data_IF_337512224692
#
_entry.id   IF_337512224692
#
_cell.length_a   1.000
_cell.length_b   1.000
_cell.length_c   1.000
_cell.angle_alpha   90.00
_cell.angle_beta   90.00
_cell.angle_gamma   90.00
#
_symmetry.space_group_name_H-M   'P 1'
#
loop_
_entity.id
_entity.type
_entity.pdbx_description
1 polymer ?
#
# COMPACT_ATOMS: atom_id res chain seq x y z
N UNK A 1 -27.90 -13.11 -4.81
CA UNK A 1 -26.88 -13.85 -5.67
C UNK A 1 -25.25 -13.56 -5.08
N UNK A 2 -24.60 -13.83 -4.23
CA UNK A 2 -23.65 -13.54 -3.37
C UNK A 2 -22.74 -13.28 -4.62
N UNK A 3 -21.74 -12.46 -4.60
CA UNK A 3 -20.51 -11.96 -5.75
C UNK A 3 -19.26 -13.17 -5.19
N UNK A 4 -19.00 -13.79 -3.90
CA UNK A 4 -18.31 -14.78 -3.96
C UNK A 4 -18.53 -15.84 -4.56
N UNK A 5 -19.62 -16.62 -5.01
CA UNK A 5 -19.97 -17.80 -5.48
C UNK A 5 -19.80 -17.47 -6.97
N UNK A 6 -19.59 -16.52 -7.61
CA UNK A 6 -19.22 -16.36 -9.12
C UNK A 6 -17.69 -16.85 -9.21
N UNK A 7 -18.03 -18.02 -10.21
CA UNK A 7 -16.97 -18.58 -11.12
C UNK A 7 -16.41 -17.73 -12.57
N UNK A 8 -15.47 -17.39 -12.38
CA UNK A 8 -15.00 -16.95 -14.11
C UNK A 8 -14.20 -18.40 -14.62
N UNK A 9 -14.53 -18.67 -15.53
CA UNK A 9 -13.66 -19.91 -16.31
C UNK A 9 -12.18 -18.89 -16.77
N UNK A 10 -10.80 -19.87 -16.16
CA UNK A 10 -9.95 -19.31 -16.47
C UNK A 10 -9.46 -18.07 -15.31
N UNK A 11 -9.86 -17.72 -14.23
CA UNK A 11 -9.78 -16.44 -13.24
C UNK A 11 -9.53 -17.28 -12.32
N UNK A 12 -8.70 -17.13 -10.93
CA UNK A 12 -8.66 -18.31 -9.91
C UNK A 12 -9.34 -17.22 -8.70
N UNK A 13 -9.70 -15.66 -8.80
CA UNK A 13 -10.27 -15.45 -7.96
C UNK A 13 -10.52 -14.26 -8.23
N UNK A 14 -11.95 -13.48 -7.66
CA UNK A 14 -12.09 -11.52 -7.74
C UNK A 14 -11.47 -11.32 -6.68
N UNK A 15 -11.43 -9.86 -6.10
CA UNK A 15 -11.03 -9.34 -5.34
C UNK A 15 -12.34 -8.04 -5.32
N UNK A 16 -13.17 -7.50 -4.38
CA UNK A 16 -14.00 -6.70 -4.25
C UNK A 16 -13.44 -5.10 -3.71
N UNK A 17 -13.01 -4.21 -4.38
CA UNK A 17 -12.18 -2.87 -3.88
C UNK A 17 -14.00 -2.81 -2.58
N UNK A 18 -13.40 -2.59 -1.01
CA UNK A 18 -14.67 -1.83 -0.38
C UNK A 18 -14.37 -0.94 0.13
N UNK A 19 -12.92 -0.31 0.04
CA UNK A 19 -12.94 1.14 0.19
C UNK A 19 -12.29 1.72 -0.29
N UNK A 20 -11.66 2.80 -0.07
CA UNK A 20 -10.54 3.57 -0.63
C UNK A 20 -10.59 4.82 0.92
N UNK A 21 -8.68 4.97 1.39
CA UNK A 21 -8.41 5.91 2.00
C UNK A 21 -7.05 6.70 1.88
N UNK A 22 -7.89 8.05 2.34
CA UNK A 22 -6.54 9.08 2.21
C UNK A 22 -5.80 9.40 3.16
N UNK A 23 -4.47 8.60 3.01
CA UNK A 23 -3.50 8.87 4.26
C UNK A 23 -2.72 9.81 4.59
N UNK A 24 -2.80 11.07 5.36
CA UNK A 24 -1.79 12.69 5.50
C UNK A 24 -0.82 11.63 6.70
N UNK A 25 0.03 11.52 6.04
CA UNK A 25 1.24 11.58 6.73
C UNK A 25 2.32 12.41 6.71
N UNK A 26 2.21 13.50 6.79
CA UNK A 26 3.72 14.74 7.05
C UNK A 26 4.47 14.60 7.78
N UNK A 27 4.45 14.45 9.39
CA UNK A 27 5.23 14.10 10.53
C UNK A 27 6.37 12.66 9.88
N UNK A 28 5.79 11.87 9.82
CA UNK A 28 6.70 10.71 9.23
C UNK A 28 7.19 11.21 8.09
N UNK A 29 6.82 12.08 6.87
CA UNK A 29 7.51 12.12 5.71
C UNK A 29 8.75 12.90 6.13
N UNK A 30 8.72 14.40 6.92
CA UNK A 30 9.24 15.38 7.30
C UNK A 30 10.76 14.45 8.09
N UNK A 31 10.85 13.15 8.58
CA UNK A 31 11.52 12.64 9.20
C UNK A 31 12.98 11.62 8.41
N UNK A 32 12.06 11.42 6.94
CA UNK A 32 12.72 10.97 6.05
C UNK A 32 13.24 11.98 4.48
N UNK A 33 12.85 12.70 4.94
CA UNK A 33 13.27 13.59 4.07
C UNK A 33 14.82 14.68 4.35
N UNK A 34 15.14 15.15 3.00
CA UNK A 34 16.24 16.10 4.11
C UNK A 34 15.53 17.36 3.96
N UNK A 35 15.20 17.90 2.67
CA UNK A 35 15.02 19.20 2.28
C UNK A 35 13.39 19.73 1.72
N UNK A 36 12.54 18.36 0.99
CA UNK A 36 11.47 18.92 0.73
C UNK A 36 10.59 17.74 1.05
N UNK A 37 9.22 17.29 1.33
CA UNK A 37 8.81 16.23 1.65
C UNK A 37 8.05 16.48 0.06
N UNK A 38 8.04 15.45 -0.61
CA UNK A 38 7.70 14.97 -2.04
C UNK A 38 6.84 14.22 -2.05
N UNK A 39 6.24 13.59 -0.85
CA UNK A 39 4.89 13.30 -0.92
C UNK A 39 5.12 13.19 0.60
N UNK A 40 3.71 13.98 1.12
CA UNK A 40 3.10 14.17 2.31
C UNK A 40 1.63 13.22 2.42
N UNK A 41 1.50 12.68 1.37
CA UNK A 41 0.30 11.70 1.47
C UNK A 41 0.46 10.41 0.61
N UNK A 42 -0.83 9.40 0.91
CA UNK A 42 -0.96 8.40 0.20
C UNK A 42 -2.49 7.74 0.30
N UNK A 43 -2.66 6.97 -0.82
CA UNK A 43 -3.86 5.71 -0.57
C UNK A 43 -3.61 4.62 -0.48
N UNK A 44 -4.73 4.58 0.38
CA UNK A 44 -4.87 2.81 0.77
C UNK A 44 -6.31 2.34 0.07
N UNK A 45 -5.87 1.23 -0.88
CA UNK A 45 -7.28 0.69 -1.19
C UNK A 45 -7.84 -1.15 -0.48
N UNK A 46 -8.52 -0.74 0.43
CA UNK A 46 -8.62 -2.28 0.95
C UNK A 46 -9.98 -2.95 0.18
N UNK A 47 -9.24 -4.60 -0.46
CA UNK A 47 -9.93 -5.25 -1.55
C UNK A 47 -10.79 -6.47 0.23
N UNK A 48 -12.08 -6.57 0.03
CA UNK A 48 -12.58 -8.03 0.43
C UNK A 48 -12.35 -9.18 -0.73
N UNK A 49 -11.57 -10.50 0.00
CA UNK A 49 -11.11 -11.42 -0.71
C UNK A 49 -12.60 -12.44 -0.99
N UNK A 50 -12.31 -13.06 -2.62
CA UNK A 50 -13.58 -13.98 -2.32
C UNK A 50 -13.60 -15.16 -1.46
N UNK A 51 -12.51 -15.43 -1.66
CA UNK A 51 -11.99 -16.88 -0.99
C UNK A 51 -11.58 -16.20 0.68
N UNK A 52 -11.95 -16.79 1.60
CA UNK A 52 -11.49 -16.42 2.93
C UNK A 52 -12.54 -15.66 3.76
N UNK A 53 -12.28 -15.58 4.89
CA UNK A 53 -12.85 -13.79 5.45
C UNK A 53 -11.55 -13.17 5.95
N UNK A 54 -11.01 -12.66 4.57
CA UNK A 54 -10.18 -11.53 5.07
C UNK A 54 -9.95 -10.51 3.55
N UNK A 55 -9.56 -9.55 4.27
CA UNK A 55 -9.22 -7.87 3.80
C UNK A 55 -7.78 -7.87 3.47
N UNK A 56 -7.42 -7.52 2.20
CA UNK A 56 -5.99 -6.52 1.86
C UNK A 56 -6.58 -5.41 1.44
N UNK A 57 -5.27 -4.53 1.97
CA UNK A 57 -5.24 -3.22 1.87
C UNK A 57 -3.55 -3.40 0.87
N UNK A 58 -3.51 -1.95 0.09
CA UNK A 58 -2.28 -1.81 -0.84
C UNK A 58 -2.05 -0.27 -0.92
N UNK A 59 -1.16 0.24 -1.12
CA UNK A 59 -0.70 1.54 -1.15
C UNK A 59 -0.65 1.96 -2.75
N UNK A 60 -1.25 3.25 -2.69
CA UNK A 60 -0.52 3.99 -4.19
C UNK A 60 0.80 4.43 -4.26
N UNK A 61 1.22 4.55 -3.32
CA UNK A 61 2.63 5.20 -2.89
C UNK A 61 3.35 4.25 -2.73
N UNK A 62 4.60 3.89 -4.01
CA UNK A 62 5.20 2.74 -3.83
C UNK A 62 6.92 2.74 -3.54
N UNK A 63 7.49 1.54 -3.19
CA UNK A 63 9.25 2.25 -2.56
C UNK A 63 9.97 1.43 -3.72
N UNK A 64 10.90 1.77 -4.04
CA UNK A 64 12.11 0.99 -5.05
C UNK A 64 12.44 -0.26 -4.09
N UNK A 65 12.17 -1.54 -4.75
CA UNK A 65 12.63 -2.88 -3.92
C UNK A 65 14.33 -2.53 -4.12
N UNK A 66 14.99 -4.05 -3.89
CA UNK A 66 16.41 -4.13 -3.98
C UNK A 66 16.80 -4.85 -5.30
N UNK A 67 15.61 -4.88 -6.43
CA UNK A 67 15.81 -5.72 -7.60
C UNK A 67 15.14 -4.22 -8.77
N UNK A 68 15.67 -3.00 -8.02
CA UNK A 68 14.22 -1.90 -8.98
C UNK A 68 13.43 -2.08 -9.22
N UNK A 69 12.35 -2.68 -8.67
CA UNK A 69 10.69 -3.14 -8.95
C UNK A 69 10.35 -2.25 -7.96
N UNK A 70 8.88 -1.80 -7.71
CA UNK A 70 8.57 -0.87 -6.68
C UNK A 70 7.14 -2.02 -6.23
N UNK A 71 7.27 -1.33 -4.96
CA UNK A 71 6.18 -2.10 -4.09
C UNK A 71 5.70 -1.54 -2.94
N UNK A 72 3.96 -1.25 -3.04
CA UNK A 72 3.54 -0.88 -1.94
C UNK A 72 3.54 -1.49 -1.05
N UNK A 73 2.86 -0.37 0.58
CA UNK A 73 2.33 -1.48 1.64
C UNK A 73 1.29 -2.43 1.26
N UNK A 74 1.64 -3.68 2.11
CA UNK A 74 0.52 -4.80 1.69
C UNK A 74 0.37 -4.75 3.43
N UNK A 75 -1.07 -4.97 3.61
CA UNK A 75 -1.31 -5.88 4.62
C UNK A 75 -2.30 -6.19 4.60
N UNK A 76 -2.53 -7.74 5.09
CA UNK A 76 -4.06 -8.78 5.20
C UNK A 76 -4.96 -8.19 6.96
N UNK A 77 -6.29 -8.22 6.74
CA UNK A 77 -6.91 -8.54 7.92
C UNK A 77 -8.32 -9.29 8.22
N UNK A 78 -8.77 -9.80 9.09
CA UNK A 78 -10.10 -10.54 9.48
C UNK A 78 -10.52 -9.06 9.59
N UNK A 79 -10.75 -7.53 9.61
CA UNK A 79 -11.40 -6.59 9.14
C UNK A 79 -11.02 -5.95 8.28
N UNK A 80 -11.99 -4.89 7.73
CA UNK A 80 -11.12 -3.57 7.23
C UNK A 80 -9.96 -2.75 7.83
N UNK A 81 -10.82 -2.66 8.92
CA UNK A 81 -9.94 -1.60 9.72
C UNK A 81 -8.40 -2.30 10.13
N UNK A 82 -8.81 -3.70 10.57
CA UNK A 82 -7.39 -4.17 10.57
C UNK A 82 -6.63 -4.44 9.42
N UNK A 83 -6.80 -4.57 7.73
CA UNK A 83 -6.57 -4.66 6.76
C UNK A 83 -5.63 -3.12 6.65
N UNK A 84 -6.72 -1.97 6.76
CA UNK A 84 -5.77 -0.96 6.84
C UNK A 84 -4.73 -0.87 7.95
N UNK A 85 -4.96 -1.11 8.63
CA UNK A 85 -3.36 -1.02 10.11
C UNK A 85 -2.37 -1.20 9.68
N UNK A 86 -2.64 -2.88 9.21
CA UNK A 86 -1.33 -3.70 9.09
C UNK A 86 -0.99 -3.27 7.35
N UNK A 87 -1.75 -2.32 6.41
CA UNK A 87 -1.00 -1.62 4.81
C UNK A 87 -0.24 -0.78 5.76
N UNK A 88 -0.50 0.32 6.46
CA UNK A 88 -0.04 1.59 6.67
C UNK A 88 1.13 1.10 7.45
N UNK A 89 1.29 0.14 8.64
CA UNK A 89 2.00 -0.16 9.53
C UNK A 89 3.37 -0.79 8.85
N UNK A 90 2.86 -1.84 7.72
CA UNK A 90 4.08 -3.02 6.87
C UNK A 90 4.47 -1.12 5.67
N UNK A 91 3.59 -0.22 5.46
CA UNK A 91 4.83 0.63 4.35
C UNK A 91 5.60 1.50 4.72
N UNK A 92 5.32 2.08 6.47
CA UNK A 92 5.91 3.12 7.13
C UNK A 92 6.80 1.59 7.77
N UNK A 93 6.97 0.76 8.06
CA UNK A 93 8.13 -0.64 8.57
C UNK A 93 9.51 -0.49 7.10
N UNK A 94 8.82 -0.67 5.74
CA UNK A 94 9.41 -1.06 4.34
C UNK A 94 10.33 0.36 4.34
N UNK A 95 9.37 1.66 4.20
CA UNK A 95 10.12 2.82 4.55
C UNK A 95 11.26 2.92 5.26
N UNK A 96 11.04 2.82 6.58
CA UNK A 96 12.20 2.71 7.54
C UNK A 96 13.43 1.84 7.29
N UNK A 97 13.08 0.59 6.75
CA UNK A 97 14.09 -0.58 6.84
C UNK A 97 15.25 0.04 5.38
N UNK A 98 13.94 0.75 4.68
CA UNK A 98 15.06 0.70 3.08
C UNK A 98 15.85 2.00 3.26
N UNK A 99 15.70 3.10 3.88
CA UNK A 99 16.49 4.50 4.58
C UNK A 99 17.37 3.73 5.46
N UNK A 100 17.16 2.70 6.77
CA UNK A 100 18.32 2.25 7.29
C UNK A 100 19.35 1.84 6.58
N UNK A 101 19.03 1.09 5.06
CA UNK A 101 19.72 0.27 4.39
C UNK A 101 21.00 0.91 3.53
N UNK A 102 20.08 2.52 3.01
CA UNK A 102 20.35 3.76 2.34
C UNK A 102 21.48 3.73 2.97
N UNK A 103 21.47 4.39 4.18
CA UNK A 103 22.34 5.29 4.90
C UNK A 103 22.40 6.46 4.98
N UNK A 104 21.37 7.41 4.52
CA UNK A 104 21.00 8.71 3.96
C UNK A 104 19.81 8.54 3.99
N UNK A 105 18.75 10.35 4.09
CA UNK A 105 17.69 10.41 3.59
C UNK A 105 17.03 9.96 2.04
N UNK A 106 15.44 9.89 2.60
CA UNK A 106 15.03 9.59 1.02
C UNK A 106 14.94 10.49 0.29
N UNK A 107 14.74 10.37 -1.33
CA UNK A 107 14.55 11.03 -2.31
C UNK A 107 13.09 10.83 -2.92
N UNK A 108 13.00 11.49 -3.71
CA UNK A 108 11.65 11.37 -4.92
C UNK A 108 11.91 10.03 -5.51
N UNK A 109 13.03 10.17 -6.15
CA UNK A 109 13.32 8.66 -7.15
C UNK A 109 13.24 7.66 -6.20
N UNK A 110 13.26 7.53 -4.95
CA UNK A 110 13.06 6.29 -4.16
C UNK A 110 11.86 5.50 -4.37
N UNK A 111 10.89 6.64 -4.65
CA UNK A 111 9.65 6.18 -4.73
C UNK A 111 8.78 6.30 -6.53
N UNK A 112 7.69 5.31 -6.17
CA UNK A 112 6.31 6.11 -7.73
C UNK A 112 5.25 6.23 -7.10
N UNK A 113 4.27 7.05 -7.52
CA UNK A 113 3.20 7.11 -7.16
C UNK A 113 2.23 6.71 -8.12
N UNK A 114 1.30 5.58 -7.93
CA UNK A 114 0.62 5.15 -9.12
C UNK A 114 -0.91 6.31 -9.51
N UNK A 115 -0.61 6.62 -10.21
CA UNK A 115 -1.94 7.49 -10.80
C UNK A 115 -3.60 6.78 -10.54
N UNK A 116 -4.32 7.69 -10.31
CA UNK A 116 -5.64 7.30 -10.16
C UNK A 116 -6.26 6.05 -11.09
N UNK A 117 -6.17 6.52 -11.88
CA UNK A 117 -6.57 5.53 -12.94
C UNK A 117 -5.91 3.62 -13.32
N UNK A 118 -4.51 3.87 -12.68
CA UNK A 118 -3.69 3.07 -12.48
C UNK A 118 -3.55 2.09 -10.87
N UNK A 119 -4.48 3.19 -9.81
CA UNK A 119 -4.23 2.52 -9.09
C UNK A 119 -5.71 1.84 -8.63
#
# INVERSE_FOLDING_TARGET
>A
MDWKEIEFKKVDYVERCIAEFEITALNFFETIYEDVIHYGAFKVKVYERQVGETYIGVTNLRLQDSFGGYEGGLGSGKSMEQALENTVNNFIENIMEYKSKKGMNLSKEDFVLLAYDEF
#
